data_IF_673811411442
#
_entry.id   IF_673811411442
#
_cell.length_a   1.000
_cell.length_b   1.000
_cell.length_c   1.000
_cell.angle_alpha   90.00
_cell.angle_beta   90.00
_cell.angle_gamma   90.00
#
_symmetry.space_group_name_H-M   'P 1'
#
loop_
_entity.id
_entity.type
_entity.pdbx_description
1 polymer ?
#
# COMPACT_ATOMS: atom_id res chain seq x y z
N UNK A 1 -21.05 26.79 -1.16
CA UNK A 1 -21.73 25.54 -1.49
C UNK A 1 -20.74 24.40 -1.15
N UNK A 2 -20.67 24.12 -0.24
CA UNK A 2 -20.05 22.74 0.39
C UNK A 2 -20.53 21.28 -0.22
N UNK A 3 -20.07 20.95 -1.43
CA UNK A 3 -20.51 19.41 -2.06
C UNK A 3 -19.78 18.17 -1.04
N UNK A 4 -20.88 17.87 -0.12
CA UNK A 4 -20.44 16.49 0.49
C UNK A 4 -20.03 15.49 -0.06
N UNK A 5 -18.75 15.42 -0.95
CA UNK A 5 -18.55 13.89 -1.88
C UNK A 5 -19.47 12.93 -0.92
N UNK A 6 -20.18 11.70 -1.17
CA UNK A 6 -20.60 10.81 -0.76
C UNK A 6 -19.70 10.01 -0.62
N UNK A 7 -19.10 9.78 0.46
CA UNK A 7 -17.72 8.88 0.43
C UNK A 7 -18.90 7.43 -0.15
N UNK A 8 -17.91 6.86 -1.31
CA UNK A 8 -17.97 5.81 -1.86
C UNK A 8 -18.09 4.59 -1.20
N UNK A 9 -19.03 3.63 -0.92
CA UNK A 9 -19.48 2.79 -0.44
C UNK A 9 -18.23 1.66 -0.42
N UNK A 10 -17.30 0.67 -0.38
CA UNK A 10 -16.75 -0.52 -0.91
C UNK A 10 -17.58 -1.44 -0.04
N UNK A 11 -18.60 -1.81 -0.88
CA UNK A 11 -19.25 -2.80 -0.43
C UNK A 11 -19.10 -3.88 -0.43
N UNK A 12 -17.72 -4.63 -1.59
CA UNK A 12 -17.51 -5.84 -1.75
C UNK A 12 -16.18 -6.21 -0.76
N UNK A 13 -15.13 -4.82 -0.44
CA UNK A 13 -14.24 -4.32 0.28
C UNK A 13 -15.02 -4.94 1.40
N UNK A 14 -15.81 -3.78 2.29
CA UNK A 14 -16.36 -4.56 3.47
C UNK A 14 -16.77 -5.78 3.86
N UNK A 15 -17.02 -6.18 2.71
CA UNK A 15 -17.72 -8.12 3.38
C UNK A 15 -16.13 -8.91 3.04
N UNK A 16 -14.93 -8.13 2.53
CA UNK A 16 -13.99 -9.04 2.91
C UNK A 16 -13.20 -8.65 3.87
N UNK A 17 -13.00 -7.68 4.27
CA UNK A 17 -12.63 -6.83 5.59
C UNK A 17 -13.50 -7.35 6.75
N UNK A 18 -12.98 -8.84 7.30
CA UNK A 18 -13.75 -9.25 8.71
C UNK A 18 -12.46 -9.61 9.78
N UNK A 19 -12.77 -9.79 10.82
CA UNK A 19 -11.89 -9.98 11.80
C UNK A 19 -10.83 -11.79 12.00
N UNK A 20 -11.96 -12.48 11.36
CA UNK A 20 -11.44 -13.44 11.07
C UNK A 20 -9.94 -13.24 9.56
N UNK A 21 -10.11 -12.26 8.83
CA UNK A 21 -9.18 -12.27 8.12
C UNK A 21 -7.81 -11.15 8.94
N UNK A 22 -7.76 -10.41 9.35
CA UNK A 22 -7.58 -9.89 9.92
C UNK A 22 -6.47 -10.56 11.47
N UNK A 23 -7.05 -11.51 11.54
CA UNK A 23 -6.42 -12.38 12.93
C UNK A 23 -5.59 -13.25 11.71
N UNK A 24 -5.96 -13.75 10.59
CA UNK A 24 -5.42 -14.59 9.99
C UNK A 24 -4.15 -13.87 9.36
N UNK A 25 -4.11 -12.72 8.81
CA UNK A 25 -2.68 -11.97 8.36
C UNK A 25 -1.87 -11.70 9.65
N UNK A 26 -2.72 -11.20 10.71
CA UNK A 26 -1.53 -11.39 11.76
C UNK A 26 -1.28 -12.56 12.19
N UNK A 27 -1.77 -13.82 12.23
CA UNK A 27 -0.37 -14.90 12.20
C UNK A 27 0.05 -15.27 11.31
N UNK A 28 -0.10 -14.76 9.92
CA UNK A 28 1.07 -14.98 9.26
C UNK A 28 2.29 -14.18 9.22
N UNK A 29 2.52 -13.14 10.28
CA UNK A 29 3.35 -12.28 10.24
C UNK A 29 4.24 -12.52 10.61
N UNK A 30 4.34 -13.78 11.70
CA UNK A 30 5.46 -14.82 12.34
C UNK A 30 5.95 -15.47 11.59
N UNK A 31 5.72 -15.49 10.46
CA UNK A 31 6.23 -16.26 9.09
C UNK A 31 7.42 -15.30 8.50
N UNK A 32 7.27 -13.92 8.14
CA UNK A 32 8.03 -12.95 7.80
C UNK A 32 9.44 -13.33 7.73
N UNK A 33 10.25 -14.15 8.44
CA UNK A 33 11.86 -14.25 8.40
C UNK A 33 11.96 -15.94 8.40
N UNK A 34 11.32 -16.46 8.80
CA UNK A 34 11.08 -18.32 9.00
C UNK A 34 10.55 -18.77 7.55
N UNK A 35 9.45 -18.32 7.11
CA UNK A 35 9.00 -19.05 5.42
C UNK A 35 8.61 -18.04 5.14
N UNK A 36 9.41 -17.49 4.22
CA UNK A 36 8.59 -15.82 3.44
C UNK A 36 7.64 -16.14 2.18
N UNK A 37 7.95 -17.11 1.58
CA UNK A 37 7.09 -17.54 0.60
C UNK A 37 5.69 -17.86 0.95
N UNK A 38 5.47 -18.44 2.14
CA UNK A 38 4.34 -18.93 3.02
C UNK A 38 3.80 -17.27 3.29
N UNK A 39 4.35 -16.10 3.84
CA UNK A 39 3.79 -15.34 4.31
C UNK A 39 3.40 -14.24 3.24
N UNK A 40 4.49 -14.31 2.45
CA UNK A 40 4.40 -13.31 1.15
C UNK A 40 3.56 -13.38 -0.18
N UNK A 41 3.59 -14.56 -0.05
CA UNK A 41 2.22 -15.44 -1.07
C UNK A 41 0.60 -15.43 -0.39
N UNK A 42 0.65 -15.09 0.83
CA UNK A 42 -0.39 -14.90 1.45
C UNK A 42 -0.99 -14.01 1.37
N UNK A 43 0.14 -12.23 1.46
CA UNK A 43 0.25 -11.23 1.69
C UNK A 43 -0.31 -10.61 0.27
N UNK A 44 0.20 -11.82 -0.75
CA UNK A 44 -0.15 -11.02 -2.70
C UNK A 44 -1.30 -11.65 -2.96
N UNK A 45 -1.88 -12.42 -2.52
CA UNK A 45 -3.32 -13.27 -2.61
C UNK A 45 -4.34 -11.99 -1.84
N UNK A 46 -3.76 -11.96 -0.56
CA UNK A 46 -4.83 -10.90 -0.53
C UNK A 46 -4.70 -9.33 -0.88
N UNK A 47 -3.63 -8.70 -1.27
CA UNK A 47 -3.73 -7.47 -2.03
C UNK A 47 -4.63 -7.84 -3.39
N UNK A 48 -4.67 -8.62 -3.83
CA UNK A 48 -4.82 -9.12 -5.25
C UNK A 48 -6.46 -9.13 -4.83
N UNK A 49 -7.14 -9.80 -3.96
CA UNK A 49 -8.17 -9.75 -3.47
C UNK A 49 -8.97 -8.51 -3.02
N UNK A 50 -8.10 -7.47 -2.19
CA UNK A 50 -8.54 -6.57 -1.99
C UNK A 50 -8.69 -5.48 -3.34
N UNK A 51 -7.44 -5.15 -4.34
CA UNK A 51 -7.27 -4.42 -5.47
C UNK A 51 -8.78 -5.09 -5.99
N UNK A 52 -8.93 -6.29 -6.52
CA UNK A 52 -10.22 -7.05 -7.18
C UNK A 52 -11.72 -6.28 -6.55
N UNK A 53 -11.53 -6.21 -4.89
CA UNK A 53 -12.57 -5.77 -4.40
C UNK A 53 -13.00 -4.41 -5.14
N UNK A 54 -12.15 -3.53 -4.65
CA UNK A 54 -11.57 -1.52 -4.70
C UNK A 54 -11.99 -1.80 -6.41
N UNK A 55 -11.69 -2.53 -7.83
CA UNK A 55 -11.87 -2.23 -8.87
C UNK A 55 -13.50 -2.75 -9.09
N UNK A 56 -13.77 -3.41 -8.57
CA UNK A 56 -15.49 -3.99 -8.60
C UNK A 56 -16.36 -2.96 -7.83
N UNK A 57 -15.88 -2.09 -6.98
CA UNK A 57 -16.68 -1.71 -6.14
C UNK A 57 -16.68 0.08 -6.67
N UNK A 58 -15.54 0.61 -7.60
CA UNK A 58 -14.90 1.84 -7.49
C UNK A 58 -14.26 1.70 -9.30
N UNK A 59 -14.39 0.93 -9.67
CA UNK A 59 -13.52 1.24 -10.96
C UNK A 59 -14.40 1.28 -12.00
N UNK A 60 -14.22 1.73 -13.33
CA UNK A 60 -14.95 1.81 -14.06
C UNK A 60 -16.09 0.88 -14.83
N UNK A 61 -17.34 1.11 -14.69
CA UNK A 61 -18.42 0.23 -15.04
C UNK A 61 -18.65 0.35 -16.74
N UNK A 62 -18.61 -1.18 -16.35
CA UNK A 62 -18.85 -1.91 -18.12
C UNK A 62 -20.43 -2.07 -18.50
N UNK A 63 -20.80 -2.16 -19.35
CA UNK A 63 -21.84 -3.02 -20.01
C UNK A 63 -21.83 -4.11 -19.61
N UNK A 64 -21.25 -5.21 -19.30
CA UNK A 64 -20.76 -6.36 -18.85
C UNK A 64 -21.15 -6.00 -17.28
N UNK A 65 -21.24 -5.40 -16.37
CA UNK A 65 -21.82 -5.13 -14.89
C UNK A 65 -19.81 -4.93 -14.32
N UNK A 66 -19.88 -5.60 -13.16
CA UNK A 66 -18.97 -4.92 -11.79
C UNK A 66 -17.38 -5.09 -13.09
N UNK A 67 -16.66 -4.54 -12.78
CA UNK A 67 -15.53 -4.27 -13.67
C UNK A 67 -14.55 -5.19 -12.67
N UNK A 68 -13.74 -6.28 -13.83
CA UNK A 68 -12.80 -7.45 -13.43
C UNK A 68 -11.55 -6.61 -13.42
N UNK A 69 -10.68 -6.79 -12.43
CA UNK A 69 -9.13 -6.57 -13.08
C UNK A 69 -8.61 -7.35 -14.69
N UNK A 70 -9.39 -8.37 -15.41
CA UNK A 70 -8.57 -8.87 -16.12
C UNK A 70 -8.43 -7.73 -17.20
N UNK A 71 -7.47 -7.69 -18.39
CA UNK A 71 -7.58 -6.77 -19.64
C UNK A 71 -7.07 -5.20 -18.57
N UNK A 72 -6.88 -5.06 -17.10
CA UNK A 72 -6.66 -3.87 -16.54
C UNK A 72 -5.34 -3.81 -16.60
N UNK A 73 -4.19 -2.73 -16.99
CA UNK A 73 -3.06 -1.96 -17.01
C UNK A 73 -2.73 -1.77 -15.20
N UNK A 74 -2.18 -2.58 -14.93
CA UNK A 74 -1.81 -2.50 -13.34
C UNK A 74 0.21 -2.03 -13.53
N UNK A 75 0.04 -1.27 -12.55
CA UNK A 75 1.54 -1.26 -11.97
C UNK A 75 1.39 -0.90 -10.47
N UNK A 76 2.88 -2.11 -10.24
CA UNK A 76 2.67 -1.95 -8.71
C UNK A 76 4.54 -0.96 -8.96
N UNK A 77 4.56 -0.32 -7.63
CA UNK A 77 5.29 0.31 -7.26
C UNK A 77 6.06 -0.27 -5.85
N UNK A 78 7.15 -0.52 -6.58
CA UNK A 78 7.69 -1.19 -4.94
C UNK A 78 7.48 -3.06 -5.14
N UNK A 79 7.05 -3.22 -5.93
CA UNK A 79 6.76 -4.62 -5.79
C UNK A 79 7.31 -5.91 -5.33
N UNK A 80 9.15 -5.64 -5.08
CA UNK A 80 10.18 -6.39 -4.51
C UNK A 80 9.89 -7.50 -5.39
N UNK A 81 9.72 -8.79 -4.66
CA UNK A 81 10.95 -10.29 -5.17
C UNK A 81 9.76 -11.13 -6.01
N UNK A 82 8.67 -10.18 -6.51
CA UNK A 82 7.78 -10.94 -7.41
C UNK A 82 6.41 -11.62 -7.05
N UNK A 83 5.99 -11.74 -5.87
CA UNK A 83 4.92 -12.56 -5.61
C UNK A 83 3.76 -12.12 -5.61
N UNK A 84 3.67 -10.58 -6.04
CA UNK A 84 2.39 -9.87 -6.13
C UNK A 84 2.06 -10.67 -7.55
N UNK A 85 2.92 -10.25 -8.83
CA UNK A 85 3.25 -10.79 -9.99
C UNK A 85 2.89 -12.01 -10.42
N UNK A 86 3.24 -13.00 -9.82
CA UNK A 86 2.37 -14.48 -9.76
C UNK A 86 1.25 -14.42 -9.41
N UNK A 87 0.67 -13.47 -7.98
CA UNK A 87 -0.40 -13.67 -7.40
C UNK A 87 -1.39 -13.17 -8.33
N UNK A 88 -0.78 -11.65 -9.18
CA UNK A 88 -1.64 -11.56 -10.31
C UNK A 88 -2.19 -12.05 -11.79
N UNK A 89 -1.27 -13.14 -12.13
CA UNK A 89 -1.13 -14.15 -13.09
C UNK A 89 -2.32 -15.33 -12.96
N UNK A 90 -2.04 -15.33 -11.24
CA UNK A 90 -2.91 -16.81 -10.83
C UNK A 90 -4.47 -15.81 -11.27
N UNK A 91 -4.68 -14.49 -10.86
CA UNK A 91 -5.97 -13.88 -10.74
C UNK A 91 -6.27 -14.01 -12.40
N UNK A 92 -5.73 -13.82 -13.19
CA UNK A 92 -5.97 -13.51 -15.03
C UNK A 92 -5.81 -12.16 -15.33
N UNK A 93 -4.96 -11.49 -14.75
CA UNK A 93 -4.55 -10.75 -14.62
C UNK A 93 -2.85 -10.46 -15.67
N UNK A 94 -3.51 -10.39 -17.05
CA UNK A 94 -1.66 -10.42 -18.22
C UNK A 94 -1.26 -9.08 -18.73
N UNK A 95 -1.80 -7.85 -17.91
CA UNK A 95 -1.28 -6.56 -17.80
C UNK A 95 -0.54 -5.79 -16.75
N UNK A 96 0.30 -6.92 -16.18
CA UNK A 96 0.78 -6.33 -14.56
C UNK A 96 2.55 -5.84 -15.25
N UNK A 97 2.71 -4.75 -14.10
CA UNK A 97 4.39 -4.22 -14.64
C UNK A 97 4.67 -3.78 -12.94
N UNK A 98 5.66 -4.16 -12.54
CA UNK A 98 6.52 -3.33 -11.51
C UNK A 98 7.86 -3.28 -11.38
N UNK A 99 7.32 -1.66 -10.82
CA UNK A 99 8.48 -0.66 -10.88
C UNK A 99 9.56 -1.26 -9.32
N UNK A 100 10.81 -1.14 -9.60
CA UNK A 100 11.53 -1.41 -8.03
C UNK A 100 12.68 -0.89 -8.18
N UNK A 101 13.35 -0.08 -7.45
CA UNK A 101 14.58 0.75 -7.60
C UNK A 101 16.13 -0.76 -7.07
N UNK A 102 15.90 -1.46 -6.07
CA UNK A 102 16.55 -2.48 -5.68
C UNK A 102 16.58 -3.79 -6.54
N UNK A 103 17.81 -3.73 -7.20
CA UNK A 103 18.04 -5.36 -8.41
C UNK A 103 18.00 -6.50 -7.40
N UNK A 104 18.38 -6.45 -5.83
CA UNK A 104 18.48 -7.15 -4.62
C UNK A 104 17.46 -7.87 -4.02
N UNK A 105 16.58 -6.66 -3.60
CA UNK A 105 15.26 -7.07 -3.33
C UNK A 105 14.30 -7.50 -4.89
N UNK A 106 14.21 -7.26 -6.06
CA UNK A 106 13.86 -8.01 -7.40
C UNK A 106 14.52 -9.29 -7.55
N UNK A 107 15.30 -9.58 -7.13
CA UNK A 107 15.79 -10.95 -7.04
C UNK A 107 15.62 -12.20 -5.82
N UNK A 108 15.16 -11.63 -4.86
CA UNK A 108 15.65 -11.97 -3.55
C UNK A 108 14.73 -13.52 -3.31
N UNK A 109 13.29 -13.78 -4.29
CA UNK A 109 12.76 -14.66 -3.93
C UNK A 109 13.17 -15.62 -5.28
N UNK A 110 13.98 -15.37 -6.17
CA UNK A 110 14.58 -16.31 -7.49
C UNK A 110 13.21 -16.18 -8.45
N UNK A 111 12.23 -15.40 -8.45
CA UNK A 111 11.17 -15.13 -8.98
C UNK A 111 11.50 -13.78 -9.90
N UNK A 112 11.33 -14.54 -11.29
CA UNK A 112 11.69 -13.74 -12.67
C UNK A 112 10.46 -13.59 -13.52
N UNK A 113 10.37 -12.00 -13.13
CA UNK A 113 8.89 -11.46 -13.98
C UNK A 113 9.65 -10.58 -15.16
N UNK A 114 9.53 -11.08 -16.42
CA UNK A 114 9.57 -10.43 -18.07
C UNK A 114 8.98 -8.98 -17.66
N UNK A 115 7.79 -8.63 -16.85
CA UNK A 115 7.12 -7.47 -16.78
C UNK A 115 7.94 -6.72 -15.62
N UNK A 116 9.25 -6.74 -15.14
CA UNK A 116 9.89 -5.91 -13.84
C UNK A 116 10.42 -5.21 -14.34
N UNK A 117 10.58 -3.86 -13.99
CA UNK A 117 11.87 -2.42 -14.81
C UNK A 117 12.36 -1.96 -13.16
N UNK A 118 13.59 -1.89 -13.23
CA UNK A 118 14.20 -1.01 -12.87
C UNK A 118 13.73 0.62 -12.38
N UNK A 119 13.48 1.31 -11.90
CA UNK A 119 13.07 2.73 -11.64
C UNK A 119 13.05 2.79 -10.10
N UNK A 120 13.24 4.47 -9.60
CA UNK A 120 12.64 4.87 -8.26
C UNK A 120 11.27 5.52 -8.64
N UNK A 121 10.35 5.21 -7.54
CA UNK A 121 9.23 5.40 -7.26
C UNK A 121 8.79 6.85 -7.40
N UNK A 122 9.68 7.34 -7.20
CA UNK A 122 9.72 9.29 -6.72
C UNK A 122 10.27 9.55 -8.64
N UNK A 123 10.32 8.84 -9.42
CA UNK A 123 10.55 9.14 -10.88
C UNK A 123 10.44 8.15 -11.51
N UNK A 124 8.96 7.38 -12.17
CA UNK A 124 8.38 6.78 -12.52
C UNK A 124 8.94 6.45 -13.89
N UNK A 125 9.64 5.37 -14.62
CA UNK A 125 9.89 5.50 -15.74
C UNK A 125 8.67 5.24 -17.24
N UNK A 126 7.78 5.90 -16.58
CA UNK A 126 6.37 5.73 -17.45
C UNK A 126 5.82 7.07 -18.53
N UNK A 127 5.30 6.57 -19.26
CA UNK A 127 4.77 7.86 -19.84
C UNK A 127 3.18 8.08 -18.63
N UNK A 128 3.06 9.07 -19.09
CA UNK A 128 1.93 9.60 -18.47
C UNK A 128 0.69 8.70 -18.69
N UNK A 129 -0.17 8.56 -17.51
CA UNK A 129 -1.55 8.24 -18.41
C UNK A 129 -1.75 6.66 -18.37
N UNK A 130 -0.69 5.89 -18.15
CA UNK A 130 0.14 4.75 -18.88
C UNK A 130 -0.94 3.19 -17.96
N UNK A 131 -1.31 3.65 -17.10
CA UNK A 131 -1.65 2.63 -16.37
C UNK A 131 -3.65 3.07 -15.70
N UNK A 132 -3.98 1.98 -15.99
CA UNK A 132 -5.64 2.01 -15.10
C UNK A 132 -5.66 2.04 -14.05
N UNK A 133 -5.13 0.92 -13.42
CA UNK A 133 -5.13 1.22 -11.77
C UNK A 133 -3.35 1.15 -11.42
N UNK A 134 -2.62 1.88 -10.61
CA UNK A 134 -1.47 1.64 -9.81
C UNK A 134 -1.73 1.39 -8.52
N UNK A 135 -1.21 0.99 -7.78
CA UNK A 135 -0.99 0.39 -6.45
C UNK A 135 0.52 0.46 -5.85
N UNK A 136 1.03 0.85 -4.55
CA UNK A 136 2.24 0.86 -3.55
C UNK A 136 2.05 -0.09 -2.05
N UNK A 137 2.13 -0.82 -1.82
CA UNK A 137 1.59 -1.19 -0.75
C UNK A 137 2.94 -1.42 0.34
N UNK A 138 3.07 -1.10 1.30
CA UNK A 138 4.30 -1.03 2.76
C UNK A 138 5.76 -0.52 2.12
N UNK A 139 5.50 0.91 1.18
CA UNK A 139 6.61 0.99 0.41
C UNK A 139 6.75 2.14 1.20
N UNK A 140 5.94 2.95 0.69
CA UNK A 140 5.72 4.43 1.31
C UNK A 140 6.80 5.06 2.48
N UNK A 141 6.99 4.14 3.38
CA UNK A 141 7.26 4.42 4.33
C UNK A 141 9.00 3.97 4.56
N UNK A 142 9.26 3.79 3.34
CA UNK A 142 10.74 3.08 3.17
C UNK A 142 10.92 4.20 2.07
N UNK A 143 10.84 5.32 1.89
CA UNK A 143 11.01 6.26 0.58
C UNK A 143 10.97 7.85 1.35
N UNK A 144 12.34 8.48 1.25
CA UNK A 144 12.35 10.04 1.54
C UNK A 144 11.10 10.78 1.27
N UNK A 145 10.66 10.66 -0.12
CA UNK A 145 9.85 11.66 -0.45
C UNK A 145 8.67 10.56 -0.76
N UNK A 146 7.91 10.49 -0.05
CA UNK A 146 6.39 9.74 0.00
C UNK A 146 5.21 10.07 -0.61
N UNK A 147 5.22 11.17 -0.71
CA UNK A 147 4.39 12.24 -1.34
C UNK A 147 4.64 12.37 -2.83
N UNK A 148 6.45 12.76 -3.16
CA UNK A 148 6.27 12.71 -5.06
C UNK A 148 6.45 11.31 -5.68
N UNK A 149 6.13 10.30 -4.35
CA UNK A 149 6.49 8.95 -5.04
C UNK A 149 4.87 8.73 -5.42
N UNK A 150 3.66 9.82 -4.49
CA UNK A 150 2.33 9.08 -4.61
C UNK A 150 1.96 10.63 -5.97
N UNK A 151 2.19 11.80 -6.29
CA UNK A 151 2.90 11.95 -7.52
C UNK A 151 2.38 11.35 -8.30
N UNK A 152 3.87 11.12 -8.16
CA UNK A 152 4.23 10.44 -10.09
C UNK A 152 3.17 8.76 -10.02
N UNK A 153 2.92 8.37 -8.90
CA UNK A 153 1.39 7.32 -9.34
C UNK A 153 0.54 7.54 -9.84
N UNK A 154 0.08 8.60 -9.53
CA UNK A 154 -0.95 10.11 -9.86
C UNK A 154 -1.09 10.07 -11.69
N UNK A 155 0.75 10.71 -11.51
CA UNK A 155 0.80 11.06 -12.61
C UNK A 155 0.58 9.70 -13.89
N UNK A 156 1.21 8.92 -13.97
CA UNK A 156 1.17 7.20 -14.45
C UNK A 156 -0.11 6.89 -14.80
N UNK A 157 -1.29 7.14 -13.80
CA UNK A 157 -2.24 6.46 -13.66
C UNK A 157 -3.24 7.50 -14.43
N UNK A 158 -4.28 6.80 -15.67
CA UNK A 158 -4.89 7.49 -16.36
C UNK A 158 -5.88 8.34 -16.21
N UNK A 159 -7.10 9.44 -16.26
CA UNK A 159 -8.13 9.78 -15.78
C UNK A 159 -9.10 8.79 -15.89
N UNK A 160 -10.09 8.40 -14.60
CA UNK A 160 -10.80 7.82 -14.50
C UNK A 160 -10.32 6.81 -13.64
N UNK A 161 -9.24 6.28 -13.93
CA UNK A 161 -8.46 5.42 -12.99
C UNK A 161 -8.11 5.42 -11.96
N UNK A 162 -7.52 4.36 -10.97
CA UNK A 162 -7.66 4.36 -9.52
C UNK A 162 -5.99 4.22 -9.38
N UNK A 163 -5.71 4.89 -8.27
CA UNK A 163 -4.46 4.66 -7.36
C UNK A 163 -4.99 4.29 -6.15
N UNK A 164 -4.08 3.47 -5.81
CA UNK A 164 -4.66 2.86 -3.95
C UNK A 164 -2.99 2.78 -3.65
N UNK A 165 -2.86 3.13 -2.57
CA UNK A 165 -2.09 4.17 -1.65
C UNK A 165 -1.46 3.71 -0.44
N UNK A 166 -0.70 2.27 -0.01
CA UNK A 166 -0.77 1.71 1.33
C UNK A 166 0.62 1.84 1.46
N UNK A 167 0.48 2.10 3.34
CA UNK A 167 1.65 2.40 3.94
C UNK A 167 1.61 2.18 5.60
N UNK A 168 3.01 1.37 6.06
CA UNK A 168 2.49 1.23 7.55
C UNK A 168 2.77 2.64 8.05
N UNK A 169 2.01 3.16 9.00
CA UNK A 169 1.73 4.60 9.87
C UNK A 169 2.69 4.43 10.99
N UNK A 170 4.20 5.13 10.92
CA UNK A 170 5.23 5.52 12.21
C UNK A 170 4.46 5.16 13.68
N UNK A 171 3.15 5.42 13.83
CA UNK A 171 3.27 5.80 15.30
C UNK A 171 2.21 4.72 15.08
N UNK A 172 1.76 3.65 14.56
CA UNK A 172 0.97 2.51 14.39
C UNK A 172 1.97 1.10 15.23
N UNK A 173 0.67 0.32 15.58
CA UNK A 173 1.64 -0.82 16.33
C UNK A 173 2.99 -1.44 15.62
N UNK A 174 2.77 -1.20 14.17
CA UNK A 174 3.95 -2.00 13.67
C UNK A 174 5.21 -1.04 12.82
N UNK A 175 5.13 0.48 13.37
CA UNK A 175 5.85 1.09 12.50
C UNK A 175 7.69 1.43 13.00
N UNK A 176 7.76 0.55 13.78
CA UNK A 176 8.93 0.36 14.32
C UNK A 176 9.76 -1.06 13.59
N UNK A 177 8.78 -1.51 12.47
CA UNK A 177 9.19 -2.72 11.64
C UNK A 177 10.35 -3.26 12.81
N UNK A 178 11.11 -4.38 12.44
CA UNK A 178 11.90 -5.12 13.29
C UNK A 178 12.59 -4.33 14.85
N UNK A 179 12.82 -3.09 14.93
CA UNK A 179 13.34 -2.60 16.40
C UNK A 179 12.24 -2.89 17.06
N UNK A 180 11.37 -3.34 17.30
CA UNK A 180 10.37 -3.87 18.07
C UNK A 180 8.58 -2.65 17.92
N UNK A 181 7.95 -3.68 18.95
CA UNK A 181 6.39 -2.73 18.96
C UNK A 181 6.14 -1.23 20.17
N UNK A 182 7.24 -1.39 20.74
CA UNK A 182 7.08 0.02 21.83
C UNK A 182 7.98 1.27 21.32
N UNK A 183 9.53 0.72 20.68
CA UNK A 183 10.74 1.50 20.86
C UNK A 183 10.74 2.65 20.00
N UNK A 184 9.86 2.65 19.05
CA UNK A 184 9.60 3.54 17.93
C UNK A 184 8.88 4.70 18.41
N UNK A 185 8.00 5.20 19.69
CA UNK A 185 7.14 5.63 20.01
C UNK A 185 8.28 6.47 21.02
N UNK A 186 9.47 6.11 21.05
CA UNK A 186 10.01 6.54 22.25
C UNK A 186 11.47 7.49 20.55
N UNK A 187 11.14 6.58 19.89
CA UNK A 187 11.80 7.78 18.79
C UNK A 187 13.21 6.87 17.65
N UNK A 188 12.45 7.24 16.49
CA UNK A 188 13.41 5.85 15.43
C UNK A 188 14.88 5.97 16.00
N UNK A 189 15.63 6.88 16.19
CA UNK A 189 17.03 6.64 16.07
C UNK A 189 17.23 5.90 17.82
N UNK A 190 16.65 6.26 19.26
CA UNK A 190 16.24 5.39 19.84
C UNK A 190 16.21 3.67 19.73
N UNK A 191 14.87 3.45 18.79
CA UNK A 191 14.20 2.20 18.69
C UNK A 191 15.81 1.61 17.65
N UNK A 192 16.39 2.13 16.76
CA UNK A 192 17.99 1.62 15.91
C UNK A 192 18.84 1.32 17.10
N UNK A 193 19.33 2.62 17.60
CA UNK A 193 20.08 2.54 19.04
C UNK A 193 20.03 0.82 19.61
N UNK A 194 18.96 0.66 20.05
CA UNK A 194 18.31 -0.43 20.93
C UNK A 194 18.39 -1.66 20.44
N UNK A 195 18.28 -1.66 19.45
CA UNK A 195 18.25 -2.81 18.55
C UNK A 195 19.77 -3.40 18.27
N UNK A 196 20.14 -2.39 17.26
CA UNK A 196 21.96 -2.83 17.90
C UNK A 196 22.72 -2.98 18.79
N UNK A 197 21.97 -2.47 20.36
CA UNK A 197 22.85 -3.25 21.14
C UNK A 197 22.25 -4.25 21.65
N UNK A 198 21.43 -5.34 21.35
CA UNK A 198 20.47 -6.39 21.80
C UNK A 198 21.66 -7.47 20.68
N UNK A 199 20.86 -6.95 19.27
CA UNK A 199 21.36 -8.25 18.45
C UNK A 199 22.52 -7.62 17.71
N UNK A 200 23.71 -6.72 17.87
CA UNK A 200 24.59 -6.60 17.70
C UNK A 200 25.35 -5.99 16.13
N UNK A 201 24.02 -5.74 15.44
CA UNK A 201 23.79 -5.42 14.27
C UNK A 201 23.14 -4.13 14.22
N UNK A 202 23.23 -3.70 13.35
CA UNK A 202 22.05 -2.24 12.91
C UNK A 202 20.84 -3.03 12.56
N UNK A 203 19.34 -2.55 12.62
CA UNK A 203 18.39 -2.87 12.04
C UNK A 203 18.96 -2.70 10.26
N UNK A 204 17.69 -3.65 9.53
CA UNK A 204 17.71 -3.81 8.08
C UNK A 204 17.05 -2.38 7.26
N UNK A 205 15.91 -2.39 8.55
CA UNK A 205 15.42 -0.72 8.08
C UNK A 205 15.97 -0.02 9.14
N UNK A 206 16.73 1.26 8.50
CA UNK A 206 17.25 2.35 9.51
C UNK A 206 16.36 3.72 9.18
N UNK A 207 16.65 4.27 10.20
CA UNK A 207 15.53 5.32 10.81
C UNK A 207 16.31 6.19 9.80
N UNK A 208 16.03 7.29 8.98
CA UNK A 208 16.24 8.49 8.22
C UNK A 208 16.72 8.26 6.98
N UNK A 209 17.20 6.61 6.63
CA UNK A 209 18.05 6.26 5.81
C UNK A 209 17.55 5.58 4.62
N UNK A 210 16.23 4.39 5.26
CA UNK A 210 15.37 3.52 4.78
C UNK A 210 14.20 2.97 5.54
N UNK A 211 13.99 4.72 6.37
CA UNK A 211 12.87 4.04 7.36
C UNK A 211 12.47 5.52 7.68
N UNK A 212 11.43 5.97 7.29
CA UNK A 212 10.96 7.20 8.02
C UNK A 212 9.47 7.34 8.37
N UNK A 213 9.21 8.65 8.82
CA UNK A 213 8.07 8.97 9.24
C UNK A 213 6.88 9.16 8.39
N UNK A 214 5.80 8.81 8.13
CA UNK A 214 4.77 8.30 7.72
C UNK A 214 3.42 8.17 8.58
N UNK A 215 2.91 9.71 8.52
CA UNK A 215 1.66 9.60 9.49
C UNK A 215 0.50 9.29 8.80
N UNK A 216 -0.73 8.68 9.34
CA UNK A 216 -2.21 8.52 9.06
C UNK A 216 -2.61 9.82 8.81
N UNK A 217 -2.39 10.94 9.48
CA UNK A 217 -2.89 12.76 9.37
C UNK A 217 -1.94 12.86 8.00
N UNK A 218 -1.12 12.76 7.79
CA UNK A 218 -0.22 12.99 6.50
C UNK A 218 -0.78 12.97 5.20
N UNK A 219 -1.02 11.13 5.13
CA UNK A 219 -1.67 10.44 3.97
C UNK A 219 -3.26 11.40 3.97
N UNK A 220 -4.07 11.28 4.60
CA UNK A 220 -5.54 12.11 4.74
C UNK A 220 -5.04 13.13 3.87
N UNK A 221 -4.27 14.29 4.96
CA UNK A 221 -4.52 15.81 4.55
C UNK A 221 -3.19 15.73 2.99
N UNK A 222 -2.73 14.41 2.17
CA UNK A 222 -2.40 14.45 0.87
C UNK A 222 -3.51 14.10 0.31
N UNK A 223 -4.26 13.09 0.17
CA UNK A 223 -5.67 13.06 -0.29
C UNK A 223 -6.43 14.21 -0.24
N UNK A 224 -6.83 14.84 0.70
CA UNK A 224 -7.65 16.25 0.69
C UNK A 224 -7.34 17.32 0.10
N UNK A 225 -5.93 17.61 -0.49
CA UNK A 225 -4.95 18.35 -1.20
C UNK A 225 -5.33 18.26 -2.38
N UNK A 226 -5.14 17.00 -3.02
CA UNK A 226 -6.15 16.53 -4.16
C UNK A 226 -7.22 16.83 -4.71
N UNK A 227 -7.98 16.65 -3.60
CA UNK A 227 -9.28 16.66 -3.79
C UNK A 227 -9.74 18.14 -4.06
N UNK A 228 -9.24 18.94 -3.16
CA UNK A 228 -9.62 20.55 -3.31
C UNK A 228 -8.73 21.04 -4.54
N UNK A 229 -7.83 20.47 -5.07
CA UNK A 229 -7.21 21.09 -6.27
C UNK A 229 -7.63 20.27 -7.48
N UNK A 230 -8.80 19.30 -7.59
CA UNK A 230 -9.29 18.97 -8.49
C UNK A 230 -8.67 18.19 -9.49
N UNK A 231 -7.90 17.52 -8.60
CA UNK A 231 -6.51 16.23 -9.21
C UNK A 231 -6.93 14.98 -8.97
N UNK A 232 -7.75 14.59 -8.09
CA UNK A 232 -8.20 13.02 -7.90
C UNK A 232 -9.63 13.61 -6.30
N UNK A 233 -10.19 12.27 -6.63
CA UNK A 233 -11.44 12.18 -5.66
C UNK A 233 -10.70 10.87 -5.12
N UNK A 234 -11.37 11.31 -3.42
CA UNK A 234 -11.25 10.01 -2.51
C UNK A 234 -11.97 9.45 -2.07
N UNK A 235 -11.97 8.47 -3.27
CA UNK A 235 -13.36 7.30 -2.51
C UNK A 235 -13.33 6.15 -1.71
N UNK A 236 -11.92 6.51 -1.03
CA UNK A 236 -12.07 6.05 0.58
C UNK A 236 -10.67 5.76 1.18
N UNK A 237 -10.96 5.52 2.14
CA UNK A 237 -9.74 5.40 3.42
C UNK A 237 -10.42 4.78 4.35
N UNK A 238 -9.19 3.99 4.82
CA UNK A 238 -9.70 3.02 5.62
C UNK A 238 -7.84 1.93 6.19
N UNK A 239 -8.15 1.71 7.39
CA UNK A 239 -6.78 0.73 8.00
C UNK A 239 -6.86 -0.63 7.14
N UNK A 240 -5.88 -1.13 6.63
CA UNK A 240 -5.65 -2.10 5.51
C UNK A 240 -6.21 -4.02 6.34
N UNK A 241 -5.37 -3.83 7.53
CA UNK A 241 -5.66 -4.95 8.69
C UNK A 241 -6.44 -5.16 9.55
N UNK A 242 -7.68 -4.16 9.11
CA UNK A 242 -8.56 -4.11 10.51
C UNK A 242 -10.24 -4.37 10.02
N UNK A 243 -11.24 -4.87 10.63
CA UNK A 243 -12.32 -5.42 10.26
C UNK A 243 -12.69 -4.15 9.67
N UNK A 244 -13.85 -4.18 8.75
CA UNK A 244 -14.38 -3.16 8.30
C UNK A 244 -15.39 -2.05 9.27
N UNK A 245 -15.86 -2.47 10.38
CA UNK A 245 -16.44 -1.90 11.44
C UNK A 245 -15.23 -1.01 12.10
N UNK A 246 -14.08 -1.13 12.19
CA UNK A 246 -13.10 -0.60 13.00
C UNK A 246 -12.69 0.83 11.88
N UNK A 247 -13.05 0.93 10.44
CA UNK A 247 -12.57 2.09 9.83
C UNK A 247 -13.03 3.58 10.12
N UNK A 248 -14.10 3.60 11.04
CA UNK A 248 -13.96 4.99 11.89
C UNK A 248 -13.04 5.45 12.50
N UNK A 249 -12.10 4.80 12.46
CA UNK A 249 -10.42 5.29 13.79
C UNK A 249 -10.00 6.19 12.48
N UNK A 250 -10.23 6.26 11.33
CA UNK A 250 -8.79 6.69 10.52
C UNK A 250 -9.77 8.56 10.70
N UNK A 251 -11.40 8.33 11.07
CA UNK A 251 -11.79 9.53 11.58
C UNK A 251 -11.34 10.42 12.72
N UNK A 252 -10.94 9.57 13.77
CA UNK A 252 -10.11 10.26 15.21
C UNK A 252 -8.92 10.60 15.17
N UNK A 253 -8.66 12.26 14.79
CA UNK A 253 -7.51 12.11 15.33
C UNK A 253 -6.48 11.54 16.34
N UNK A 254 -5.35 11.50 16.59
CA UNK A 254 -4.28 10.95 17.29
C UNK A 254 -4.90 9.59 17.82
N UNK A 255 -6.28 8.50 17.73
CA UNK A 255 -6.40 7.13 17.49
C UNK A 255 -6.42 6.77 16.36
N UNK A 256 -6.42 7.65 15.20
CA UNK A 256 -5.60 7.24 14.00
C UNK A 256 -4.66 6.89 13.81
N UNK A 257 -3.59 7.55 14.50
CA UNK A 257 -1.71 7.81 14.52
C UNK A 257 -1.95 6.29 15.04
N UNK A 258 -1.76 6.26 16.82
CA UNK A 258 -1.72 4.95 17.47
C UNK A 258 -2.45 3.87 16.88
N UNK A 259 -3.97 3.62 16.52
CA UNK A 259 -4.64 2.59 16.08
C UNK A 259 -4.37 2.03 14.38
N UNK A 260 -4.17 2.57 13.58
CA UNK A 260 -3.80 2.40 12.26
C UNK A 260 -2.80 1.70 12.12
N UNK A 261 -2.58 0.64 11.71
CA UNK A 261 -1.44 -0.02 11.54
C UNK A 261 -0.45 0.46 10.44
N UNK A 262 -1.56 0.20 9.48
CA UNK A 262 -1.30 0.22 7.68
C UNK A 262 -2.25 1.50 7.05
N UNK A 263 -2.33 2.77 6.83
CA UNK A 263 -3.51 3.20 5.74
C UNK A 263 -3.20 2.83 4.28
N UNK A 264 -4.77 3.12 3.92
CA UNK A 264 -5.41 2.78 2.67
C UNK A 264 -5.70 3.31 2.53
N UNK A 265 -4.77 4.45 0.59
CA UNK A 265 -5.72 5.57 0.29
C UNK A 265 -6.51 5.11 -1.06
N UNK A 266 -7.64 5.14 -1.46
CA UNK A 266 -8.01 4.73 -2.91
C UNK A 266 -8.38 6.18 -3.39
N UNK A 267 -7.62 6.38 -4.44
CA UNK A 267 -8.44 7.88 -5.12
C UNK A 267 -8.25 7.50 -6.85
N UNK A 268 -9.21 8.20 -7.25
CA UNK A 268 -9.50 8.27 -8.76
C UNK A 268 -9.16 9.66 -9.00
N UNK A 269 -8.06 9.67 -10.14
CA UNK A 269 -7.53 10.11 -11.14
C UNK A 269 -9.12 11.10 -11.43
N UNK A 270 -8.72 12.47 -11.95
CA UNK A 270 -10.21 13.43 -12.63
C UNK A 270 -9.43 13.37 -14.04
#
# INVERSE_FOLDING_TARGET
MTQTSATTTLPTLRRRATLRRSLGLLADFRFEQSDPDRFYGHLAADTVSILSDIWADAGPTTSAGRASLAGTRILDVGGGPGYFGQAFAAAGVDNYVTCEPDVGEMAAAGIRLASSVRGSGMDLPFADEAFDLTYSSNVAEHVSDPWRMADEMLRVTRPGGLMVYSYTCWLGPFGGHETGLWQHYVGGGFAARRYEKTHGHPPKNRWGESLFNVSCADGLQYAQTLQDRGDAELVASFPRYHPSWAWWMTKVPGLREVGVSNLVLVLRKR
#
